data_IF_743847845428
#
_entry.id   IF_743847845428
#
_cell.length_a   1.000
_cell.length_b   1.000
_cell.length_c   1.000
_cell.angle_alpha   90.00
_cell.angle_beta   90.00
_cell.angle_gamma   90.00
#
_symmetry.space_group_name_H-M   'P 1'
#
loop_
_entity.id
_entity.type
_entity.pdbx_description
1 polymer ?
#
# COMPACT_ATOMS: atom_id res chain seq x y z
N UNK A 1 -42.91 -6.95 18.14
CA UNK A 1 -43.50 -7.24 19.32
C UNK A 1 -42.58 -7.63 20.52
N UNK A 2 -42.19 -7.12 21.41
CA UNK A 2 -41.06 -7.31 22.76
C UNK A 2 -42.23 -8.11 23.97
N UNK A 3 -41.65 -8.91 24.47
CA UNK A 3 -42.46 -9.04 25.50
C UNK A 3 -41.44 -9.36 26.53
N UNK A 4 -42.02 -9.50 28.16
CA UNK A 4 -41.58 -9.52 29.14
C UNK A 4 -42.07 -11.10 29.87
N UNK A 5 -41.01 -11.56 29.69
CA UNK A 5 -41.32 -13.30 30.41
C UNK A 5 -40.29 -13.10 32.23
N UNK A 6 -40.39 -13.73 33.10
CA UNK A 6 -40.69 -13.96 34.21
C UNK A 6 -39.12 -15.26 34.10
N UNK A 7 -38.23 -15.21 34.25
CA UNK A 7 -37.17 -16.48 34.70
C UNK A 7 -36.94 -16.42 35.98
N UNK A 8 -36.73 -16.17 36.92
CA UNK A 8 -36.80 -16.69 38.55
C UNK A 8 -37.52 -15.65 39.61
N UNK A 9 -37.32 -16.29 40.61
CA UNK A 9 -38.38 -15.48 41.86
C UNK A 9 -38.22 -14.34 41.70
N UNK A 10 -37.27 -13.27 41.62
CA UNK A 10 -36.88 -11.52 40.74
C UNK A 10 -36.04 -12.02 39.89
N UNK A 11 -36.37 -12.26 39.14
CA UNK A 11 -35.44 -12.23 37.59
C UNK A 11 -36.38 -12.10 36.39
N UNK A 12 -36.18 -10.92 35.70
CA UNK A 12 -37.05 -11.04 34.39
C UNK A 12 -36.21 -10.86 33.29
N UNK A 13 -36.68 -11.38 32.03
CA UNK A 13 -35.91 -11.04 30.71
C UNK A 13 -36.60 -10.62 29.83
N UNK A 14 -36.72 -9.67 28.08
CA UNK A 14 -37.21 -9.05 27.86
C UNK A 14 -36.76 -10.21 26.27
N UNK A 15 -37.95 -10.95 25.68
CA UNK A 15 -38.12 -11.54 24.47
C UNK A 15 -38.58 -10.99 23.46
N UNK A 16 -37.81 -10.73 21.93
CA UNK A 16 -38.44 -9.93 20.75
C UNK A 16 -38.43 -10.84 19.69
N UNK A 17 -39.04 -10.46 18.78
CA UNK A 17 -38.62 -11.49 17.41
C UNK A 17 -37.62 -10.62 16.45
N UNK A 18 -36.87 -11.04 15.86
CA UNK A 18 -35.93 -10.47 15.23
C UNK A 18 -36.65 -10.91 13.49
N UNK A 19 -36.02 -9.90 12.73
CA UNK A 19 -36.93 -10.24 11.41
C UNK A 19 -37.02 -11.55 10.71
N UNK A 20 -35.75 -12.67 10.93
CA UNK A 20 -35.89 -13.70 10.26
C UNK A 20 -36.76 -14.82 11.01
N UNK A 21 -37.60 -14.35 12.16
CA UNK A 21 -38.84 -15.04 12.51
C UNK A 21 -38.36 -15.83 13.79
N UNK A 22 -36.42 -15.34 14.07
CA UNK A 22 -36.21 -16.13 15.70
C UNK A 22 -36.79 -15.27 16.80
N UNK A 23 -36.73 -15.70 18.15
CA UNK A 23 -36.91 -15.35 19.16
C UNK A 23 -35.69 -14.59 20.04
N UNK A 24 -35.61 -13.39 20.19
CA UNK A 24 -34.50 -13.20 20.78
C UNK A 24 -34.58 -12.76 22.65
N UNK A 25 -33.63 -12.99 23.21
CA UNK A 25 -33.92 -12.62 24.72
C UNK A 25 -32.49 -11.51 25.43
N UNK A 26 -32.92 -10.90 26.33
CA UNK A 26 -32.27 -10.21 26.89
C UNK A 26 -32.59 -10.14 28.38
N UNK A 27 -31.71 -10.96 29.21
CA UNK A 27 -31.92 -11.16 30.85
C UNK A 27 -30.97 -10.18 31.59
N UNK A 28 -31.10 -10.08 32.35
CA UNK A 28 -30.98 -9.52 33.75
C UNK A 28 -31.46 -8.70 34.45
N UNK A 29 -32.39 -8.22 34.35
CA UNK A 29 -33.93 -7.38 34.75
C UNK A 29 -34.45 -7.80 36.60
N UNK A 30 -34.10 -6.81 37.40
CA UNK A 30 -34.36 -7.11 38.84
C UNK A 30 -35.49 -6.92 39.05
N UNK A 31 -36.38 -5.94 38.01
CA UNK A 31 -37.71 -5.81 38.13
C UNK A 31 -38.83 -6.25 37.13
N UNK A 32 -40.04 -6.48 37.10
CA UNK A 32 -40.74 -6.42 36.12
C UNK A 32 -41.05 -5.53 35.40
N UNK A 33 -40.89 -4.05 36.20
CA UNK A 33 -41.05 -2.43 35.23
C UNK A 33 -39.82 -2.29 34.62
N UNK A 34 -38.62 -2.56 34.98
CA UNK A 34 -37.45 -2.16 34.71
C UNK A 34 -37.19 -2.89 33.05
N UNK A 35 -37.84 -4.46 33.18
CA UNK A 35 -37.87 -5.25 32.07
C UNK A 35 -38.91 -4.65 30.80
N UNK A 36 -40.11 -4.09 31.48
CA UNK A 36 -41.08 -3.54 30.53
C UNK A 36 -40.79 -2.41 29.78
N UNK A 37 -40.16 -1.15 30.54
CA UNK A 37 -39.65 0.18 30.08
C UNK A 37 -38.58 0.06 29.04
N UNK A 38 -37.58 -1.50 29.07
CA UNK A 38 -36.96 -1.74 28.21
C UNK A 38 -37.61 -2.07 26.89
N UNK A 39 -38.58 -3.48 27.05
CA UNK A 39 -39.16 -3.42 26.22
C UNK A 39 -39.57 -2.39 25.71
N UNK A 40 -40.46 -1.30 26.16
CA UNK A 40 -41.33 0.01 25.09
C UNK A 40 -39.94 0.80 24.61
N UNK A 41 -38.91 0.82 25.32
CA UNK A 41 -37.43 1.83 24.29
C UNK A 41 -37.45 0.93 23.24
N UNK A 42 -37.71 -0.76 23.04
CA UNK A 42 -36.45 -1.32 22.44
C UNK A 42 -37.69 -1.40 21.17
N UNK A 43 -38.82 -1.36 21.83
CA UNK A 43 -40.19 -1.07 20.06
C UNK A 43 -39.71 -0.02 19.37
N UNK A 44 -39.76 1.07 20.17
CA UNK A 44 -39.80 2.52 20.15
C UNK A 44 -38.17 2.28 18.86
N UNK A 45 -36.89 2.05 19.46
CA UNK A 45 -36.12 1.56 18.41
C UNK A 45 -36.41 1.11 17.30
N UNK A 46 -37.02 -0.01 17.00
CA UNK A 46 -37.58 -0.86 15.90
C UNK A 46 -38.71 -0.13 15.12
N UNK A 47 -39.85 0.32 15.39
CA UNK A 47 -40.23 1.62 15.07
C UNK A 47 -39.78 2.66 14.22
N UNK A 48 -38.67 3.20 14.72
CA UNK A 48 -37.81 3.74 14.54
C UNK A 48 -36.77 3.47 13.46
N UNK A 49 -36.94 2.11 13.20
CA UNK A 49 -35.60 1.28 12.26
C UNK A 49 -34.04 1.59 12.59
N UNK A 50 -33.70 2.11 13.74
CA UNK A 50 -32.51 2.10 14.89
C UNK A 50 -32.11 1.39 15.70
N UNK A 51 -33.06 0.14 16.18
CA UNK A 51 -33.06 -0.80 16.84
C UNK A 51 -31.95 -1.80 15.82
N UNK A 52 -30.76 -2.24 16.96
CA UNK A 52 -30.01 -3.20 16.81
C UNK A 52 -30.06 -4.15 17.74
N UNK A 53 -29.80 -5.62 16.71
CA UNK A 53 -29.52 -6.19 17.92
C UNK A 53 -28.54 -6.57 19.31
N UNK A 54 -28.56 -6.64 19.91
CA UNK A 54 -27.93 -6.61 21.52
C UNK A 54 -26.41 -7.76 21.26
N UNK A 55 -27.49 -8.84 20.41
CA UNK A 55 -26.49 -9.89 20.42
C UNK A 55 -25.52 -9.64 19.18
N UNK A 56 -25.70 -8.77 18.46
CA UNK A 56 -24.93 -8.53 17.27
C UNK A 56 -23.79 -7.26 17.61
N UNK A 57 -24.05 -6.57 18.47
CA UNK A 57 -23.01 -5.99 19.07
C UNK A 57 -22.05 -6.70 20.49
N UNK A 58 -22.35 -7.68 20.51
CA UNK A 58 -21.66 -8.49 21.53
C UNK A 58 -20.38 -9.43 20.21
N UNK A 59 -20.59 -9.65 19.41
CA UNK A 59 -19.66 -10.37 18.22
C UNK A 59 -18.33 -9.29 17.89
N UNK A 60 -17.07 -10.01 18.56
CA UNK A 60 -15.87 -10.08 18.67
C UNK A 60 -15.31 -8.92 17.09
N UNK A 61 -14.46 -8.14 17.17
CA UNK A 61 -14.29 -7.37 16.01
C UNK A 61 -13.56 -8.87 14.71
N UNK A 62 -12.65 -9.51 15.66
CA UNK A 62 -12.15 -11.31 15.04
C UNK A 62 -13.28 -11.41 14.02
N UNK A 63 -13.98 -12.49 15.14
CA UNK A 63 -15.18 -12.96 14.23
C UNK A 63 -15.99 -12.42 12.75
N UNK A 64 -15.86 -10.71 13.50
CA UNK A 64 -16.83 -10.06 12.28
C UNK A 64 -15.39 -10.06 10.92
N UNK A 65 -14.39 -9.56 11.12
CA UNK A 65 -12.96 -9.55 10.33
C UNK A 65 -13.25 -10.92 9.75
N UNK A 66 -13.39 -12.24 10.38
CA UNK A 66 -13.33 -13.30 9.33
C UNK A 66 -14.71 -13.86 7.90
N UNK A 67 -15.60 -12.99 8.72
CA UNK A 67 -17.00 -12.71 7.88
C UNK A 67 -16.49 -11.76 6.66
N UNK A 68 -15.99 -10.55 7.19
CA UNK A 68 -15.94 -9.49 6.34
C UNK A 68 -14.79 -9.50 5.55
N UNK A 69 -13.87 -9.82 5.53
CA UNK A 69 -12.42 -9.71 4.85
C UNK A 69 -12.30 -10.64 3.80
N UNK A 70 -12.99 -12.09 3.72
CA UNK A 70 -13.16 -12.86 2.22
C UNK A 70 -14.05 -12.06 0.92
N UNK A 71 -15.09 -11.22 1.36
CA UNK A 71 -15.71 -10.53 0.53
C UNK A 71 -15.26 -9.25 -0.05
N UNK A 72 -14.34 -9.23 0.38
CA UNK A 72 -13.63 -7.84 -0.16
C UNK A 72 -12.98 -7.33 -1.48
N UNK A 73 -13.75 -7.41 -2.61
CA UNK A 73 -13.52 -7.42 -4.21
C UNK A 73 -12.30 -5.72 -4.06
N UNK A 74 -11.17 -6.07 -3.73
CA UNK A 74 -9.83 -5.10 -3.67
C UNK A 74 -8.97 -5.47 -4.38
N UNK A 75 -7.93 -4.73 -5.13
CA UNK A 75 -6.71 -5.08 -5.57
C UNK A 75 -6.12 -6.00 -4.81
N UNK A 76 -5.01 -7.28 -5.42
CA UNK A 76 -4.12 -8.12 -4.37
C UNK A 76 -3.50 -7.32 -3.74
N UNK A 77 -2.74 -6.76 -4.30
CA UNK A 77 -1.96 -5.61 -2.92
C UNK A 77 -2.49 -5.12 -2.01
N UNK A 78 -3.50 -4.50 -2.15
CA UNK A 78 -4.36 -4.22 -0.96
C UNK A 78 -4.65 -5.37 -0.06
N UNK A 79 -4.95 -6.61 -0.59
CA UNK A 79 -5.68 -7.11 0.46
C UNK A 79 -4.68 -7.74 1.33
N UNK A 80 -3.17 -8.21 0.41
CA UNK A 80 -1.93 -8.34 1.15
C UNK A 80 -1.33 -7.22 2.45
N UNK A 81 -1.78 -5.98 1.97
CA UNK A 81 -1.51 -4.46 3.28
C UNK A 81 -2.73 -4.96 3.97
N UNK A 82 -3.93 -4.88 3.77
CA UNK A 82 -5.15 -5.50 4.78
C UNK A 82 -4.46 -6.47 5.94
N UNK A 83 -4.20 -7.53 5.23
CA UNK A 83 -3.98 -8.39 6.19
C UNK A 83 -3.01 -8.31 6.89
N UNK A 84 -1.70 -7.80 6.58
CA UNK A 84 -0.63 -7.20 7.14
C UNK A 84 -1.00 -6.17 8.27
N UNK A 85 -1.66 -5.71 8.02
CA UNK A 85 -2.56 -4.29 9.01
C UNK A 85 -3.36 -5.23 10.35
N UNK A 86 -4.36 -5.74 9.32
CA UNK A 86 -5.08 -6.82 10.54
C UNK A 86 -4.36 -8.05 11.62
N UNK A 87 -3.73 -8.84 10.81
CA UNK A 87 -2.33 -9.60 11.71
C UNK A 87 -1.54 -8.63 12.78
N UNK A 88 -1.05 -7.54 12.20
CA UNK A 88 0.26 -7.06 13.30
C UNK A 88 -0.45 -6.28 13.92
N UNK A 89 -1.51 -5.54 13.75
CA UNK A 89 -2.11 -4.26 14.76
C UNK A 89 -3.11 -4.70 15.22
N UNK A 90 -4.12 -4.41 14.04
CA UNK A 90 -5.78 -4.18 14.54
C UNK A 90 -6.33 -5.34 15.26
N UNK A 91 -5.90 -6.75 14.58
CA UNK A 91 -6.24 -7.68 15.36
C UNK A 91 -5.93 -7.81 17.10
N UNK A 92 -4.17 -7.69 16.83
CA UNK A 92 -3.60 -7.79 17.65
C UNK A 92 -4.61 -6.69 19.08
N UNK A 93 -4.38 -5.62 18.73
CA UNK A 93 -5.23 -4.57 19.79
C UNK A 93 -6.88 -4.75 20.15
N UNK A 94 -7.96 -5.36 18.84
CA UNK A 94 -9.04 -5.44 19.01
C UNK A 94 -9.80 -6.44 18.92
N UNK A 95 -8.92 -7.61 18.31
CA UNK A 95 -9.43 -8.57 17.79
C UNK A 95 -10.32 -9.63 18.59
N UNK A 96 -10.27 -9.45 19.86
CA UNK A 96 -11.11 -10.01 20.79
C UNK A 96 -12.23 -8.96 21.77
N UNK A 97 -12.25 -8.23 21.03
CA UNK A 97 -13.39 -6.94 21.52
C UNK A 97 -14.25 -6.77 20.93
N UNK A 98 -15.67 -6.89 21.47
CA UNK A 98 -17.27 -6.66 21.04
C UNK A 98 -17.10 -5.72 19.97
N UNK A 99 -17.69 -5.71 19.45
CA UNK A 99 -17.66 -4.21 18.55
C UNK A 99 -18.07 -3.28 18.97
N UNK A 100 -19.49 -3.28 19.84
CA UNK A 100 -19.95 -2.59 20.92
C UNK A 100 -19.40 -2.06 21.92
N UNK A 101 -18.27 -2.51 21.96
CA UNK A 101 -17.28 -2.11 23.05
C UNK A 101 -16.07 -1.57 22.94
N UNK A 102 -15.87 -1.29 21.84
CA UNK A 102 -14.89 -0.31 21.01
C UNK A 102 -15.34 0.69 20.85
N UNK A 103 -14.34 1.84 22.06
CA UNK A 103 -14.19 3.16 21.95
C UNK A 103 -13.53 3.83 21.39
N UNK A 104 -13.99 5.18 21.21
CA UNK A 104 -13.31 6.40 20.06
C UNK A 104 -11.98 6.48 21.45
N UNK A 105 -11.93 6.37 22.55
CA UNK A 105 -10.95 6.38 23.35
C UNK A 105 -9.86 5.40 23.68
N UNK A 106 -10.29 4.30 23.41
CA UNK A 106 -9.45 3.18 23.21
C UNK A 106 -8.53 3.22 21.76
N UNK A 107 -9.34 3.85 20.48
CA UNK A 107 -8.52 3.87 19.46
C UNK A 107 -7.48 5.62 19.61
N UNK A 108 -8.11 6.28 20.40
CA UNK A 108 -6.94 7.11 20.91
C UNK A 108 -6.14 7.22 21.59
N UNK A 109 -6.14 6.01 22.18
CA UNK A 109 -5.00 5.56 23.08
C UNK A 109 -3.98 5.02 22.14
N UNK A 110 -4.18 3.73 21.23
CA UNK A 110 -3.64 2.61 20.56
C UNK A 110 -3.21 3.62 19.25
N UNK A 111 -3.85 4.49 19.26
CA UNK A 111 -2.78 5.80 18.13
C UNK A 111 -2.01 6.27 19.07
N UNK A 112 -2.09 6.93 20.06
CA UNK A 112 -1.00 7.48 20.91
C UNK A 112 0.36 6.10 21.10
N UNK A 113 0.08 4.76 21.41
CA UNK A 113 0.95 3.37 22.20
C UNK A 113 1.95 3.79 20.63
N UNK A 114 0.95 3.51 19.27
CA UNK A 114 1.56 3.24 18.40
C UNK A 114 2.73 4.58 17.79
N UNK A 115 2.41 5.87 18.33
CA UNK A 115 3.32 6.68 17.80
C UNK A 115 4.64 6.91 18.76
N UNK A 116 4.36 6.10 19.77
CA UNK A 116 5.00 6.13 21.17
C UNK A 116 6.43 4.96 20.86
N UNK A 117 5.26 3.99 20.25
CA UNK A 117 6.58 2.90 19.69
C UNK A 117 7.50 3.08 18.32
N UNK A 118 7.23 4.24 17.69
CA UNK A 118 7.83 4.93 16.95
C UNK A 118 7.40 4.78 15.54
N UNK A 119 6.28 4.10 15.13
CA UNK A 119 5.68 4.35 13.81
C UNK A 119 5.53 5.60 13.40
N UNK A 120 5.91 5.88 12.33
CA UNK A 120 5.27 6.83 11.15
C UNK A 120 3.92 7.33 11.09
N UNK A 121 3.18 8.23 11.45
CA UNK A 121 1.53 8.97 11.60
C UNK A 121 1.70 8.59 10.21
N UNK A 122 1.78 8.37 9.06
CA UNK A 122 1.20 8.37 8.06
C UNK A 122 0.75 6.54 7.88
N UNK A 123 1.60 5.86 8.61
CA UNK A 123 1.09 4.15 9.11
C UNK A 123 0.43 4.12 9.64
N UNK A 124 0.21 4.83 11.26
CA UNK A 124 -1.03 4.83 11.84
C UNK A 124 -2.29 5.13 11.51
N UNK A 125 -1.94 6.40 10.46
CA UNK A 125 -3.41 6.46 9.71
C UNK A 125 -3.45 5.83 8.87
N UNK A 126 -3.18 4.69 8.35
CA UNK A 126 -3.69 3.53 7.60
C UNK A 126 -4.53 2.71 8.27
N UNK A 127 -3.68 2.24 9.33
CA UNK A 127 -4.23 1.18 10.00
C UNK A 127 -5.67 1.81 10.35
N UNK A 128 -5.83 2.81 11.28
CA UNK A 128 -6.72 3.60 11.96
C UNK A 128 -7.92 3.80 10.64
N UNK A 129 -7.72 3.87 9.62
CA UNK A 129 -8.87 4.10 7.74
C UNK A 129 -8.92 2.55 7.66
N UNK A 130 -8.30 1.41 8.10
CA UNK A 130 -8.76 0.00 8.07
C UNK A 130 -9.71 0.09 8.83
N UNK A 131 -9.55 -0.07 10.15
CA UNK A 131 -10.57 0.07 10.94
C UNK A 131 -11.80 1.31 11.36
N UNK A 132 -11.11 1.98 10.57
CA UNK A 132 -12.56 2.92 10.21
C UNK A 132 -13.75 2.23 8.82
N UNK A 133 -13.03 1.34 7.51
CA UNK A 133 -13.54 0.77 7.08
C UNK A 133 -14.18 -0.62 7.69
N UNK A 134 -13.77 -1.12 8.61
CA UNK A 134 -14.05 -2.50 8.78
C UNK A 134 -15.36 -2.15 9.92
N UNK A 135 -15.42 -1.08 10.58
CA UNK A 135 -16.47 -0.61 11.34
C UNK A 135 -17.61 0.55 10.82
N UNK A 136 -17.26 1.07 9.59
CA UNK A 136 -18.77 1.43 9.35
C UNK A 136 -18.98 0.41 8.24
N UNK A 137 -19.07 -0.57 7.82
CA UNK A 137 -19.37 -2.02 7.28
C UNK A 137 -20.19 -2.78 8.62
N UNK A 138 -19.75 -2.80 9.25
CA UNK A 138 -20.54 -3.37 10.56
C UNK A 138 -21.40 -2.42 11.21
N UNK A 139 -21.33 -1.15 11.01
CA UNK A 139 -23.23 0.09 11.11
C UNK A 139 -23.94 0.24 9.66
N UNK A 140 -23.38 -0.67 8.68
CA UNK A 140 -24.15 -0.98 7.69
C UNK A 140 -24.70 -2.04 7.55
N UNK A 141 -24.39 -3.14 8.24
CA UNK A 141 -24.61 -4.14 8.39
C UNK A 141 -25.56 -4.31 9.95
N UNK A 142 -25.95 -3.15 10.68
CA UNK A 142 -26.39 -3.01 11.88
C UNK A 142 -26.09 -3.69 13.73
N UNK A 143 -24.26 -4.28 13.17
CA UNK A 143 -23.84 -4.42 14.27
C UNK A 143 -23.41 -3.58 15.12
N UNK A 144 -23.33 -2.43 14.84
CA UNK A 144 -23.51 -1.13 15.99
C UNK A 144 -24.26 -0.05 15.20
N UNK A 145 -24.02 1.18 16.48
CA UNK A 145 -24.97 1.98 15.76
C UNK A 145 -24.47 3.07 15.46
N UNK A 146 -22.51 3.42 15.68
CA UNK A 146 -22.09 4.52 14.97
C UNK A 146 -20.70 3.93 15.00
N UNK A 147 -19.75 4.62 13.52
CA UNK A 147 -18.66 3.86 14.17
C UNK A 147 -17.66 4.90 15.24
N UNK A 148 -17.09 4.13 16.01
CA UNK A 148 -16.28 4.78 16.75
C UNK A 148 -14.61 6.04 16.48
N UNK A 149 -14.49 5.33 15.24
CA UNK A 149 -13.87 6.06 14.25
C UNK A 149 -14.15 7.85 14.58
N UNK A 150 -13.72 8.70 15.39
CA UNK A 150 -14.39 10.12 15.34
C UNK A 150 -13.60 10.49 14.27
N UNK A 151 -14.91 11.41 13.36
CA UNK A 151 -14.40 12.03 12.52
C UNK A 151 -14.09 13.26 12.94
N UNK A 152 -12.81 13.57 13.60
CA UNK A 152 -12.70 14.94 14.63
C UNK A 152 -12.34 16.13 13.83
N UNK A 153 -13.39 16.87 13.43
CA UNK A 153 -13.68 17.93 13.12
C UNK A 153 -12.54 18.60 14.02
N UNK A 154 -11.53 19.25 13.68
CA UNK A 154 -10.42 19.47 14.49
C UNK A 154 -10.69 20.55 15.76
N UNK A 155 -11.27 20.85 16.85
CA UNK A 155 -11.29 21.78 18.19
C UNK A 155 -10.55 21.44 18.74
N UNK A 156 -9.56 22.53 18.29
CA UNK A 156 -8.43 22.87 19.60
C UNK A 156 -7.23 22.52 19.25
N UNK A 157 -6.75 21.50 18.37
CA UNK A 157 -5.08 21.55 17.86
C UNK A 157 -4.79 21.56 16.46
N UNK A 158 -3.62 22.70 16.42
CA UNK A 158 -2.62 23.47 15.49
C UNK A 158 -2.12 21.88 15.40
N UNK A 159 -2.82 21.48 14.17
CA UNK A 159 -1.76 20.61 13.69
C UNK A 159 -0.80 21.16 12.61
N UNK A 160 0.47 21.21 13.01
CA UNK A 160 1.17 22.06 12.18
C UNK A 160 1.84 20.92 10.82
N UNK A 161 0.65 20.09 10.43
CA UNK A 161 1.22 19.30 9.59
C UNK A 161 2.78 19.87 9.04
N UNK A 162 3.85 19.90 8.87
CA UNK A 162 5.19 20.65 8.25
C UNK A 162 5.09 19.31 7.28
N UNK A 163 4.37 19.57 5.94
CA UNK A 163 4.48 18.77 4.61
C UNK A 163 6.08 18.76 4.59
N UNK A 164 6.63 17.64 4.99
CA UNK A 164 7.65 17.28 4.35
C UNK A 164 8.33 17.44 2.93
N UNK A 165 9.22 18.32 2.33
CA UNK A 165 9.52 18.45 1.18
C UNK A 165 9.95 17.30 0.26
N UNK A 166 9.21 16.55 -0.49
CA UNK A 166 9.63 15.46 -1.08
C UNK A 166 10.86 15.73 -2.37
N UNK A 167 11.94 14.75 -1.24
CA UNK A 167 13.09 14.61 -2.01
C UNK A 167 13.24 14.31 -3.50
N UNK A 168 13.70 14.76 -4.89
CA UNK A 168 13.95 15.10 -5.78
C UNK A 168 15.61 15.22 -6.07
N UNK A 169 15.31 14.86 -7.18
CA UNK A 169 17.10 14.96 -7.98
C UNK A 169 17.36 15.98 -9.19
N UNK A 170 18.54 16.25 -9.07
CA UNK A 170 18.76 16.86 -10.52
C UNK A 170 19.32 16.23 -11.58
N UNK A 171 18.75 16.67 -12.75
CA UNK A 171 19.59 15.44 -13.95
C UNK A 171 21.03 14.90 -13.57
N UNK A 172 22.24 15.38 -13.03
CA UNK A 172 23.44 14.91 -12.80
C UNK A 172 23.59 14.11 -11.72
N UNK A 173 22.74 14.63 -10.25
CA UNK A 173 22.63 13.55 -9.48
C UNK A 173 21.47 12.24 -9.84
N UNK A 174 20.74 11.82 -10.99
CA UNK A 174 20.64 11.12 -10.71
C UNK A 174 21.55 10.49 -12.54
N UNK A 175 22.20 10.76 -12.81
CA UNK A 175 23.33 10.37 -13.92
C UNK A 175 24.29 9.54 -12.89
N UNK A 176 24.53 10.67 -11.68
CA UNK A 176 25.44 10.09 -10.87
C UNK A 176 25.06 8.66 -10.09
N UNK A 177 23.82 8.45 -9.83
CA UNK A 177 23.10 7.72 -9.03
C UNK A 177 22.50 6.02 -10.49
N UNK A 178 22.61 6.42 -11.15
CA UNK A 178 22.13 5.61 -12.30
C UNK A 178 24.00 5.11 -12.71
N UNK A 179 24.84 5.75 -12.99
CA UNK A 179 26.40 4.83 -12.73
C UNK A 179 26.97 4.29 -11.95
N UNK A 180 26.83 4.69 -10.58
CA UNK A 180 26.80 3.99 -9.68
C UNK A 180 25.61 2.66 -9.19
N UNK A 181 24.35 2.66 -10.34
CA UNK A 181 23.40 1.69 -9.91
C UNK A 181 24.41 0.69 -11.54
N UNK A 182 24.95 0.72 -12.03
CA UNK A 182 25.47 0.55 -13.36
C UNK A 182 26.80 -0.52 -12.83
N UNK A 183 27.25 0.12 -11.73
CA UNK A 183 29.00 -0.94 -11.12
C UNK A 183 27.88 -2.15 -9.81
N UNK A 184 26.76 -2.00 -9.20
CA UNK A 184 26.09 -2.58 -8.35
C UNK A 184 25.23 -3.41 -9.04
N UNK A 185 24.87 -3.03 -9.59
CA UNK A 185 23.41 -4.36 -10.62
C UNK A 185 23.64 -3.98 -11.99
N UNK A 186 25.09 -3.79 -12.34
CA UNK A 186 25.35 -4.24 -14.29
C UNK A 186 24.59 -3.08 -15.00
N UNK A 187 24.68 -2.53 -16.86
CA UNK A 187 24.01 -1.86 -16.92
C UNK A 187 22.70 -1.65 -17.42
N UNK A 188 21.80 -2.91 -17.17
CA UNK A 188 20.47 -2.71 -16.91
C UNK A 188 20.02 -1.77 -15.92
N UNK A 189 20.99 -1.84 -14.68
CA UNK A 189 20.21 -1.21 -13.85
C UNK A 189 20.41 0.51 -13.57
N UNK A 190 21.55 0.65 -14.51
CA UNK A 190 22.03 2.01 -15.09
C UNK A 190 21.20 2.70 -15.84
N UNK A 191 20.56 1.92 -17.07
CA UNK A 191 19.41 2.07 -17.88
C UNK A 191 18.22 2.43 -17.55
N UNK A 192 17.81 1.39 -16.50
CA UNK A 192 16.65 1.75 -15.73
C UNK A 192 16.22 2.91 -15.09
N UNK A 193 17.18 3.31 -14.19
CA UNK A 193 17.30 4.59 -13.26
C UNK A 193 16.97 5.67 -14.54
N UNK A 194 17.85 5.99 -15.48
CA UNK A 194 18.11 6.73 -16.29
C UNK A 194 16.21 7.06 -16.84
N UNK A 195 16.13 5.37 -17.62
CA UNK A 195 14.64 5.65 -18.61
C UNK A 195 13.72 6.13 -17.31
N UNK A 196 13.76 5.97 -15.77
CA UNK A 196 12.55 5.94 -14.84
C UNK A 196 12.38 7.92 -14.77
N UNK A 197 13.98 8.15 -14.45
CA UNK A 197 13.82 9.52 -14.49
C UNK A 197 13.64 10.66 -15.15
N UNK A 198 13.81 10.08 -16.95
CA UNK A 198 13.08 10.97 -18.58
C UNK A 198 11.71 10.65 -18.73
N UNK A 199 11.23 9.24 -18.01
CA UNK A 199 10.08 9.08 -18.82
C UNK A 199 8.90 9.33 -17.51
N UNK A 200 9.64 9.30 -16.38
CA UNK A 200 9.04 9.28 -15.33
C UNK A 200 7.64 8.52 -14.96
N UNK A 201 7.91 7.12 -15.55
CA UNK A 201 7.16 5.94 -15.34
C UNK A 201 7.70 4.98 -13.65
N UNK A 202 6.20 4.58 -13.40
CA UNK A 202 6.45 3.14 -12.47
C UNK A 202 7.36 2.52 -12.85
N UNK A 203 7.64 1.60 -11.42
CA UNK A 203 8.45 0.73 -11.46
C UNK A 203 7.39 -0.26 -11.94
N UNK A 204 6.45 -0.54 -11.88
CA UNK A 204 5.33 -1.78 -12.78
C UNK A 204 5.02 -1.73 -14.17
N UNK A 205 5.40 -0.46 -14.30
CA UNK A 205 5.42 0.35 -15.92
C UNK A 205 6.78 -0.30 -16.63
N UNK A 206 7.93 0.02 -16.00
CA UNK A 206 9.23 -0.36 -16.47
C UNK A 206 9.38 -1.34 -16.28
N UNK A 207 9.08 -2.56 -15.19
CA UNK A 207 9.29 -3.81 -15.03
C UNK A 207 8.32 -4.51 -15.77
N UNK A 208 7.74 -4.02 -16.44
CA UNK A 208 6.63 -5.22 -17.81
C UNK A 208 7.13 -4.72 -18.86
N UNK A 209 8.02 -3.95 -19.04
CA UNK A 209 8.80 -3.08 -20.48
C UNK A 209 8.29 -4.24 -21.41
N UNK A 210 7.84 -4.58 -22.01
CA UNK A 210 8.14 -5.74 -23.23
C UNK A 210 8.63 -4.33 -24.83
N UNK A 211 9.53 -5.48 -25.31
CA UNK A 211 10.19 -5.03 -26.75
C UNK A 211 8.88 -3.87 -27.42
N UNK A 212 8.02 -5.30 -28.03
CA UNK A 212 7.06 -4.58 -28.68
C UNK A 212 5.95 -3.64 -28.62
N UNK A 213 6.25 -3.13 -27.15
CA UNK A 213 5.91 -1.64 -26.84
C UNK A 213 6.60 -0.27 -26.55
N UNK A 214 8.21 -0.97 -27.06
CA UNK A 214 8.99 0.29 -27.70
C UNK A 214 9.31 0.45 -29.02
N UNK A 215 8.95 1.41 -30.08
CA UNK A 215 8.79 1.95 -30.79
C UNK A 215 10.10 2.55 -31.02
N UNK A 216 11.41 2.84 -31.15
CA UNK A 216 12.51 3.15 -31.26
C UNK A 216 12.47 3.85 -32.20
N UNK A 217 11.72 3.87 -33.25
CA UNK A 217 12.08 4.47 -34.69
C UNK A 217 11.26 5.60 -34.78
N UNK A 218 10.30 5.63 -34.21
CA UNK A 218 9.07 6.59 -33.70
C UNK A 218 8.88 7.77 -32.28
N UNK A 219 10.41 7.15 -31.33
CA UNK A 219 10.58 7.06 -30.23
C UNK A 219 9.67 7.36 -28.92
N UNK A 220 8.86 6.22 -29.47
CA UNK A 220 7.68 5.68 -27.91
C UNK A 220 7.44 4.66 -27.01
N UNK A 221 7.30 4.78 -26.26
CA UNK A 221 7.00 4.09 -25.28
C UNK A 221 5.55 3.90 -25.22
N UNK A 222 5.48 2.99 -25.28
CA UNK A 222 3.52 2.44 -24.51
C UNK A 222 3.65 1.49 -23.64
N UNK A 223 2.89 2.40 -22.58
CA UNK A 223 1.91 1.48 -21.59
C UNK A 223 1.00 1.20 -21.48
N UNK A 224 1.11 -0.50 -21.67
CA UNK A 224 -0.22 -1.27 -22.06
C UNK A 224 -1.45 -1.00 -21.41
N UNK A 225 -2.94 -1.01 -21.17
CA UNK A 225 -3.70 -1.22 -20.90
C UNK A 225 -4.17 -2.62 -20.06
N UNK A 226 -3.86 -3.55 -20.71
CA UNK A 226 -3.96 -4.75 -19.57
C UNK A 226 -3.00 -5.45 -19.16
N UNK A 227 -1.91 -5.33 -19.75
CA UNK A 227 -0.54 -5.82 -19.44
C UNK A 227 0.52 -4.42 -19.08
N UNK A 228 0.44 -3.72 -18.96
CA UNK A 228 1.33 -2.70 -18.48
C UNK A 228 2.06 -2.07 -17.61
N UNK A 229 1.65 -3.36 -16.74
CA UNK A 229 2.40 -3.07 -15.21
C UNK A 229 2.62 -4.65 -14.84
N UNK A 230 4.04 -4.60 -14.18
CA UNK A 230 4.15 -5.99 -13.63
C UNK A 230 4.05 -5.35 -11.70
N UNK A 231 2.84 -6.44 -11.29
CA UNK A 231 2.50 -6.94 -10.33
C UNK A 231 3.11 -7.47 -9.12
N UNK A 232 3.38 -7.42 -7.97
CA UNK A 232 4.28 -8.23 -6.55
C UNK A 232 3.24 -8.03 -5.73
N UNK A 233 3.37 -9.18 -5.14
CA UNK A 233 2.65 -9.68 -4.29
C UNK A 233 2.50 -10.78 -3.64
N UNK A 234 3.28 -11.80 -2.43
CA UNK A 234 3.12 -12.64 -1.29
C UNK A 234 4.03 -13.74 -2.46
N UNK A 235 5.10 -13.09 -3.11
CA UNK A 235 6.63 -14.15 -3.22
C UNK A 235 5.96 -14.19 -4.99
N UNK A 236 4.91 -13.95 -5.76
CA UNK A 236 4.55 -13.97 -6.63
C UNK A 236 4.95 -12.67 -7.58
N UNK A 237 4.69 -12.87 -8.78
CA UNK A 237 4.83 -11.85 -10.10
C UNK A 237 3.77 -12.45 -11.31
N UNK A 238 2.99 -11.45 -11.91
CA UNK A 238 2.22 -11.23 -12.78
C UNK A 238 2.11 -9.96 -13.46
N UNK A 239 1.51 -9.84 -14.62
CA UNK A 239 1.62 -8.60 -15.90
C UNK A 239 -0.15 -8.60 -15.52
N UNK A 240 -0.37 -6.89 -15.62
CA UNK A 240 -1.74 -7.00 -15.09
C UNK A 240 -1.90 -5.51 -15.62
N UNK A 241 -3.06 -4.79 -15.59
CA UNK A 241 -3.35 -3.24 -15.67
C UNK A 241 -2.79 -2.48 -15.01
N UNK A 242 -2.00 -1.41 -15.61
CA UNK A 242 -1.76 0.23 -14.36
C UNK A 242 -2.48 -0.09 -13.67
N UNK A 243 -1.89 0.83 -12.39
CA UNK A 243 -2.59 1.05 -11.65
C UNK A 243 -4.16 2.30 -11.49
N UNK A 244 -3.79 2.83 -12.78
CA UNK A 244 -4.92 3.76 -13.11
C UNK A 244 -5.22 3.69 -14.47
N UNK A 245 -6.33 3.78 -14.96
CA UNK A 245 -6.63 3.89 -16.60
C UNK A 245 -5.78 5.05 -17.15
N UNK A 246 -5.79 5.91 -16.54
CA UNK A 246 -4.68 7.04 -16.76
C UNK A 246 -3.38 6.81 -16.87
N UNK A 247 -2.95 5.81 -16.87
CA UNK A 247 -1.47 4.65 -16.93
C UNK A 247 -1.31 4.08 -17.83
N UNK A 248 -2.26 3.78 -18.60
CA UNK A 248 -2.11 3.43 -19.86
C UNK A 248 -2.07 4.80 -20.86
N UNK A 249 -0.66 4.68 -21.59
CA UNK A 249 -0.56 6.25 -22.41
C UNK A 249 0.63 5.95 -23.14
N UNK A 250 1.00 6.41 -23.84
CA UNK A 250 2.05 6.53 -25.10
C UNK A 250 2.81 7.74 -24.46
N UNK A 251 4.36 7.48 -24.25
CA UNK A 251 5.35 8.46 -23.93
C UNK A 251 6.48 8.49 -25.06
N UNK A 252 6.86 9.67 -25.71
CA UNK A 252 7.83 10.03 -26.35
C UNK A 252 8.74 10.48 -26.19
N UNK A 253 9.86 9.80 -26.54
CA UNK A 253 11.52 9.51 -25.97
C UNK A 253 12.38 10.61 -26.34
N UNK A 254 13.22 11.45 -25.77
CA UNK A 254 13.90 12.32 -26.44
C UNK A 254 15.09 11.47 -27.08
N UNK A 255 15.72 11.63 -28.33
CA UNK A 255 16.64 11.45 -28.79
C UNK A 255 17.70 10.47 -28.26
N UNK A 256 18.35 11.37 -27.46
CA UNK A 256 19.66 10.71 -26.32
C UNK A 256 18.67 8.91 -25.88
N UNK A 257 17.49 9.17 -25.32
CA UNK A 257 17.23 7.89 -24.83
C UNK A 257 17.27 6.84 -25.58
N UNK A 258 16.31 7.41 -26.99
CA UNK A 258 16.01 6.25 -27.98
C UNK A 258 17.27 5.62 -28.29
N UNK A 259 18.51 6.43 -28.80
CA UNK A 259 19.97 5.60 -28.74
C UNK A 259 20.52 4.60 -27.90
N UNK A 260 20.09 5.32 -26.17
CA UNK A 260 20.87 3.99 -25.02
C UNK A 260 19.45 3.09 -25.35
N UNK A 261 18.16 3.06 -25.08
CA UNK A 261 17.59 1.68 -25.55
C UNK A 261 18.29 0.71 -26.64
N UNK A 262 18.13 1.57 -27.58
CA UNK A 262 18.42 1.19 -29.43
C UNK A 262 19.90 0.14 -28.96
N UNK A 263 20.66 0.70 -28.48
CA UNK A 263 22.15 0.21 -28.05
C UNK A 263 21.84 -1.14 -27.47
N UNK A 264 21.39 -1.29 -26.16
CA UNK A 264 20.88 -2.08 -24.90
C UNK A 264 20.14 -3.32 -25.94
N UNK A 265 19.34 -3.16 -26.50
CA UNK A 265 18.28 -4.07 -27.01
C UNK A 265 19.13 -5.03 -28.14
N UNK A 266 20.60 -4.45 -29.07
CA UNK A 266 21.32 -4.95 -30.00
C UNK A 266 21.94 -6.01 -29.27
N UNK A 267 22.26 -6.21 -27.51
CA UNK A 267 22.95 -7.42 -26.75
C UNK A 267 22.07 -8.06 -26.31
N UNK A 268 20.82 -7.21 -25.45
CA UNK A 268 19.70 -7.77 -25.07
C UNK A 268 19.06 -8.80 -25.79
N UNK A 269 18.68 -10.36 -25.23
CA UNK A 269 17.66 -11.16 -25.98
C UNK A 269 16.73 -11.37 -25.49
N UNK A 270 16.14 -11.02 -24.38
CA UNK A 270 15.17 -11.03 -23.82
C UNK A 270 14.07 -10.39 -24.21
N UNK A 271 12.36 -10.83 -24.55
CA UNK A 271 11.51 -10.31 -24.56
C UNK A 271 11.23 -8.76 -23.77
N UNK A 272 11.67 -8.64 -22.12
CA UNK A 272 11.30 -7.48 -21.36
C UNK A 272 12.69 -6.64 -21.69
N UNK A 273 12.51 -5.33 -21.68
CA UNK A 273 13.39 -4.26 -21.80
C UNK A 273 14.41 -4.11 -20.45
N UNK A 274 14.34 -4.56 -19.23
CA UNK A 274 14.68 -4.18 -17.97
C UNK A 274 14.00 -5.67 -17.65
N UNK A 275 15.49 -7.08 -17.60
CA UNK A 275 15.42 -8.15 -16.73
C UNK A 275 16.86 -8.27 -15.86
N UNK A 276 16.21 -9.45 -15.35
CA UNK A 276 17.83 -9.81 -14.75
C UNK A 276 18.76 -10.78 -15.53
N UNK A 277 19.81 -10.84 -15.20
CA UNK A 277 20.86 -11.46 -15.79
C UNK A 277 20.26 -12.76 -17.09
N UNK A 278 19.19 -13.79 -16.11
CA UNK A 278 18.56 -14.52 -16.93
C UNK A 278 17.55 -14.50 -17.66
N UNK A 279 17.16 -13.24 -18.03
CA UNK A 279 15.70 -12.95 -18.85
C UNK A 279 14.50 -12.77 -17.70
N UNK A 280 15.08 -13.30 -16.45
CA UNK A 280 13.23 -12.95 -15.31
C UNK A 280 13.08 -11.58 -15.19
N UNK A 281 11.69 -11.15 -15.09
CA UNK A 281 11.05 -9.94 -14.50
C UNK A 281 12.36 -9.55 -13.32
N UNK A 282 12.61 -8.11 -13.07
CA UNK A 282 13.35 -7.57 -11.66
C UNK A 282 12.05 -7.82 -10.29
N UNK A 283 12.70 -7.96 -9.30
CA UNK A 283 11.87 -7.93 -8.03
C UNK A 283 12.54 -6.61 -7.35
N UNK A 284 11.40 -5.81 -7.37
CA UNK A 284 11.19 -4.33 -6.41
C UNK A 284 11.94 -4.44 -5.53
N UNK A 285 11.88 -5.49 -4.82
CA UNK A 285 12.88 -5.14 -3.35
C UNK A 285 13.99 -5.44 -3.04
N UNK A 286 14.48 -6.44 -4.01
CA UNK A 286 15.58 -6.82 -4.65
C UNK A 286 16.37 -5.66 -4.58
N UNK A 287 15.90 -5.01 -6.18
CA UNK A 287 16.54 -3.60 -7.18
C UNK A 287 16.50 -2.48 -5.91
N UNK A 288 15.70 -2.61 -4.82
CA UNK A 288 15.70 -1.61 -4.02
C UNK A 288 16.80 -1.51 -3.04
N UNK A 289 16.82 -2.95 -2.49
CA UNK A 289 18.15 -3.23 -1.27
C UNK A 289 19.33 -3.31 -1.81
N UNK A 290 19.44 -3.88 -3.19
CA UNK A 290 20.78 -4.05 -3.73
C UNK A 290 21.62 -3.29 -4.36
N UNK A 291 20.67 -2.64 -5.13
CA UNK A 291 21.19 -1.47 -6.28
C UNK A 291 20.91 -0.21 -5.93
N UNK A 292 19.47 0.49 -5.75
CA UNK A 292 19.07 2.07 -5.89
C UNK A 292 19.32 2.16 -4.36
N UNK A 293 19.22 1.73 -3.22
CA UNK A 293 19.22 2.43 -2.18
C UNK A 293 20.89 2.19 -1.78
N UNK A 294 21.90 1.24 -2.29
CA UNK A 294 23.15 1.69 -2.12
C UNK A 294 23.52 2.61 -3.14
N UNK A 295 22.96 2.96 -3.94
CA UNK A 295 23.41 3.36 -5.15
C UNK A 295 23.25 5.23 -5.15
N UNK A 296 22.34 5.40 -3.82
CA UNK A 296 21.30 6.39 -3.49
C UNK A 296 22.00 7.28 -2.64
N UNK A 297 22.21 6.43 -0.98
CA UNK A 297 22.77 6.42 0.14
C UNK A 297 24.44 5.72 0.33
N UNK A 298 25.22 5.69 -0.69
CA UNK A 298 26.60 4.78 -0.67
C UNK A 298 26.77 3.66 0.08
N UNK A 299 27.92 2.86 -0.35
CA UNK A 299 28.23 1.96 -0.07
C UNK A 299 29.59 1.93 0.31
N UNK A 300 30.35 1.64 1.31
CA UNK A 300 31.75 1.11 0.87
C UNK A 300 31.84 -0.67 1.80
N UNK A 301 32.06 -0.98 0.91
CA UNK A 301 32.62 -2.54 1.18
C UNK A 301 33.82 -3.20 0.21
N UNK A 302 34.82 -3.94 0.45
CA UNK A 302 35.44 -4.69 -0.04
C UNK A 302 35.29 -5.09 -1.93
N UNK A 303 36.15 -4.13 -2.80
CA UNK A 303 36.12 -3.93 -4.29
C UNK A 303 34.77 -3.43 -5.01
N UNK A 304 34.19 -2.39 -4.07
CA UNK A 304 33.03 -1.64 -4.18
C UNK A 304 32.58 -0.95 -3.55
N UNK A 305 33.38 0.55 -4.12
CA UNK A 305 32.82 1.89 -3.55
C UNK A 305 31.97 3.11 -3.86
N UNK A 306 30.75 3.25 -3.60
CA UNK A 306 29.78 4.49 -4.14
C UNK A 306 29.10 5.92 -3.05
N UNK A 307 29.14 6.51 -3.72
CA UNK A 307 28.95 7.99 -2.32
C UNK A 307 27.65 8.38 -2.37
N UNK A 308 26.96 8.75 -0.81
CA UNK A 308 25.73 9.41 -0.89
C UNK A 308 25.48 10.47 -2.14
N UNK A 309 24.44 10.16 -2.91
CA UNK A 309 24.32 11.33 -3.96
C UNK A 309 23.04 12.19 -3.21
N UNK A 310 21.92 11.30 -3.42
CA UNK A 310 20.46 12.08 -2.76
C UNK A 310 20.03 11.25 -1.74
N UNK A 311 20.63 11.58 -0.28
CA UNK A 311 19.66 10.42 0.35
C UNK A 311 18.35 10.93 1.01
N UNK A 312 17.94 9.35 0.82
CA UNK A 312 16.20 9.89 0.80
C UNK A 312 15.40 9.61 0.07
N UNK A 313 16.35 9.66 -1.38
CA UNK A 313 15.88 9.32 -2.67
C UNK A 313 14.98 7.73 -3.07
N UNK A 314 13.90 7.80 -3.33
CA UNK A 314 13.41 6.42 -3.70
C UNK A 314 13.18 7.06 -4.85
N UNK A 315 12.80 5.07 -5.38
CA UNK A 315 12.30 4.36 -6.91
C UNK A 315 11.20 6.05 -7.71
N UNK A 316 10.04 6.34 -6.46
CA UNK A 316 9.20 6.84 -7.41
C UNK A 316 9.37 8.76 -6.60
N UNK A 317 10.77 8.45 -6.40
CA UNK A 317 11.25 10.00 -6.33
C UNK A 317 12.12 10.09 -7.71
N UNK A 318 12.58 9.19 -8.13
CA UNK A 318 12.65 9.34 -9.92
C UNK A 318 11.79 10.41 -10.51
N UNK A 319 10.51 9.73 -10.48
CA UNK A 319 8.99 10.54 -11.06
C UNK A 319 8.77 11.83 -10.22
N UNK A 320 8.81 11.97 -9.76
CA UNK A 320 9.04 13.26 -9.05
C UNK A 320 10.40 14.46 -9.07
N UNK A 321 11.44 13.74 -9.35
CA UNK A 321 12.19 14.60 -10.12
C UNK A 321 11.88 14.75 -11.11
N UNK A 322 11.30 13.66 -12.30
CA UNK A 322 10.71 14.49 -13.60
C UNK A 322 10.05 15.28 -13.27
N UNK A 323 8.71 15.05 -12.58
CA UNK A 323 7.20 16.43 -12.73
C UNK A 323 7.79 17.26 -12.38
N UNK A 324 9.17 17.86 -11.51
CA UNK A 324 9.86 18.97 -11.11
C UNK A 324 11.04 19.68 -12.45
N UNK A 325 10.89 18.89 -13.16
CA UNK A 325 11.72 19.16 -13.95
C UNK A 325 10.95 19.61 -15.75
N UNK A 326 10.06 18.81 -15.55
CA UNK A 326 8.77 19.22 -16.70
C UNK A 326 8.02 20.68 -16.02
N UNK A 327 7.61 20.95 -15.09
CA UNK A 327 7.10 22.11 -14.34
C UNK A 327 8.14 23.49 -14.25
N UNK A 328 9.40 23.11 -14.14
CA UNK A 328 10.51 23.94 -14.68
C UNK A 328 11.05 24.27 -16.14
N UNK A 329 11.27 23.35 -16.59
CA UNK A 329 10.96 23.52 -18.36
C UNK A 329 9.67 24.08 -18.85
N UNK A 330 8.77 24.57 -18.00
CA UNK A 330 7.39 25.45 -18.39
C UNK A 330 6.09 24.50 -19.09
N UNK A 331 6.21 23.39 -18.69
CA UNK A 331 5.41 22.49 -19.53
C UNK A 331 3.70 22.73 -18.92
N UNK A 332 2.90 22.74 -19.50
CA UNK A 332 1.57 22.69 -19.37
C UNK A 332 0.98 22.02 -18.10
N UNK A 333 -0.13 21.86 -17.55
CA UNK A 333 -0.19 20.79 -16.57
C UNK A 333 -0.88 20.06 -17.56
N UNK A 334 -2.02 20.19 -17.86
CA UNK A 334 -2.33 18.97 -18.98
C UNK A 334 -1.25 18.08 -19.85
N UNK A 335 -0.52 18.41 -20.17
CA UNK A 335 0.93 17.93 -20.53
C UNK A 335 1.78 16.59 -19.79
N UNK A 336 1.94 17.41 -18.05
CA UNK A 336 2.54 16.90 -17.33
C UNK A 336 1.57 15.73 -16.86
N UNK A 337 -0.07 15.92 -16.56
CA UNK A 337 -0.60 15.04 -16.32
C UNK A 337 -0.91 13.56 -17.57
N UNK A 338 -1.11 14.09 -18.58
CA UNK A 338 -1.10 13.27 -19.98
C UNK A 338 0.33 12.25 -19.51
N UNK A 339 1.59 12.87 -19.33
CA UNK A 339 2.91 12.20 -19.50
C UNK A 339 2.98 10.92 -18.14
N UNK A 340 2.11 11.54 -17.25
CA UNK A 340 2.72 10.97 -16.21
C UNK A 340 1.46 10.07 -16.12
N UNK A 341 0.60 10.21 -16.69
CA UNK A 341 -0.86 9.40 -16.54
C UNK A 341 -1.56 9.62 -14.87
N UNK A 342 -1.38 11.20 -14.86
CA UNK A 342 -2.39 11.65 -13.76
C UNK A 342 -3.67 12.03 -14.23
N UNK A 343 -4.72 11.75 -13.64
CA UNK A 343 -6.18 12.59 -13.52
C UNK A 343 -5.79 13.97 -12.86
N UNK A 344 -6.40 15.00 -13.38
CA UNK A 344 -6.77 16.27 -13.22
C UNK A 344 -7.73 16.30 -11.98
N UNK A 345 -7.75 17.50 -10.90
CA UNK A 345 -8.71 17.87 -10.48
C UNK A 345 -9.99 18.13 -11.20
N UNK A 346 -9.76 19.14 -12.12
CA UNK A 346 -10.66 19.62 -12.85
C UNK A 346 -10.83 18.35 -13.99
N UNK A 347 -11.78 17.72 -14.31
CA UNK A 347 -12.21 16.54 -15.08
C UNK A 347 -12.45 17.33 -16.90
N UNK A 348 -13.08 18.45 -16.38
CA UNK A 348 -13.70 19.29 -17.37
C UNK A 348 -12.58 20.03 -18.23
N UNK A 349 -11.13 20.44 -17.83
CA UNK A 349 -10.02 20.38 -18.50
C UNK A 349 -9.35 19.36 -18.80
N UNK A 350 -9.48 18.90 -18.53
CA UNK A 350 -9.00 16.98 -18.83
C UNK A 350 -9.68 16.28 -19.48
N UNK A 351 -10.35 16.80 -20.06
CA UNK A 351 -11.68 16.06 -21.31
C UNK A 351 -11.45 16.79 -22.70
N UNK A 352 -11.08 18.75 -22.21
CA UNK A 352 -11.34 19.36 -23.52
C UNK A 352 -9.52 19.80 -23.82
N UNK A 353 -9.09 19.42 -23.43
CA UNK A 353 -7.23 19.68 -23.38
C UNK A 353 -6.47 18.97 -24.60
N UNK A 354 -6.47 19.21 -25.73
CA UNK A 354 -5.47 18.69 -26.51
C UNK A 354 -3.82 18.90 -26.34
N UNK A 355 -2.81 18.20 -26.45
CA UNK A 355 -1.59 18.83 -25.73
C UNK A 355 -0.96 18.79 -27.32
N UNK A 356 -0.67 20.09 -27.89
CA UNK A 356 -0.40 20.54 -29.42
C UNK A 356 1.32 20.02 -29.47
N UNK A 357 1.43 19.31 -30.86
CA UNK A 357 2.68 18.99 -31.02
C UNK A 357 3.80 19.47 -30.59
N UNK A 358 3.57 20.70 -30.75
CA UNK A 358 4.77 21.61 -30.31
C UNK A 358 5.11 21.47 -29.11
N UNK A 359 4.11 21.22 -27.88
CA UNK A 359 4.10 21.44 -27.15
C UNK A 359 4.86 20.11 -26.12
N UNK A 360 4.78 18.66 -27.17
CA UNK A 360 5.57 17.61 -26.91
C UNK A 360 6.77 17.90 -26.77
N UNK A 361 7.03 18.23 -28.77
CA UNK A 361 8.59 18.74 -29.26
C UNK A 361 9.29 19.77 -28.29
N UNK A 362 8.64 20.50 -27.84
CA UNK A 362 8.91 21.82 -26.83
C UNK A 362 9.94 20.83 -25.37
N UNK A 363 8.81 19.92 -24.98
CA UNK A 363 8.81 19.03 -23.52
C UNK A 363 10.23 18.17 -23.68
N UNK A 364 10.37 17.50 -25.12
CA UNK A 364 11.16 16.26 -25.73
C UNK A 364 12.63 17.35 -25.67
N UNK A 365 12.44 18.33 -26.07
CA UNK A 365 13.87 19.08 -26.26
C UNK A 365 14.72 19.58 -25.00
N UNK A 366 13.56 20.31 -24.22
CA UNK A 366 13.77 20.37 -22.92
C UNK A 366 15.05 19.50 -22.14
N UNK A 367 14.03 18.21 -22.34
CA UNK A 367 14.37 16.84 -21.92
C UNK A 367 16.08 16.33 -22.52
N UNK A 368 16.13 16.75 -23.34
CA UNK A 368 17.29 16.39 -24.20
C UNK A 368 18.64 17.22 -23.79
N UNK A 369 18.32 18.67 -23.63
CA UNK A 369 19.29 19.96 -23.45
C UNK A 369 19.26 19.77 -21.52
N UNK A 370 18.58 18.92 -20.90
CA UNK A 370 18.71 18.91 -19.42
C UNK A 370 19.79 17.06 -19.61
N UNK A 371 19.64 16.48 -20.53
CA UNK A 371 20.65 15.58 -20.71
C UNK A 371 22.19 15.56 -20.77
N UNK A 372 21.87 16.82 -22.51
CA UNK A 372 23.18 16.82 -22.87
C UNK A 372 24.22 17.70 -21.64
N UNK A 373 23.17 19.06 -20.86
CA UNK A 373 24.17 19.21 -19.68
C UNK A 373 24.45 18.80 -18.77
N UNK A 374 24.13 17.59 -18.11
CA UNK A 374 24.24 16.89 -17.08
C UNK A 374 25.46 15.75 -17.55
N UNK A 375 25.17 15.16 -18.63
CA UNK A 375 26.71 14.29 -19.29
C UNK A 375 27.91 15.48 -19.25
N UNK A 376 27.90 16.68 -19.81
CA UNK A 376 29.24 17.56 -19.81
C UNK A 376 29.17 17.63 -18.55
N UNK A 377 28.80 17.68 -17.44
CA UNK A 377 29.46 18.12 -15.89
C UNK A 377 28.53 17.45 -15.04
N UNK A 378 29.20 16.02 -14.90
CA UNK A 378 27.83 15.11 -13.80
C UNK A 378 28.27 15.01 -12.61
N UNK A 379 29.94 16.01 -12.27
CA UNK A 379 29.91 15.88 -10.98
C UNK A 379 29.58 17.62 -10.64
N UNK A 380 28.78 18.20 -11.27
CA UNK A 380 28.36 19.78 -10.94
C UNK A 380 27.70 19.13 -9.41
N UNK A 381 27.98 19.94 -8.77
CA UNK A 381 27.00 20.16 -7.64
C UNK A 381 26.02 21.21 -7.88
N UNK A 382 24.81 20.60 -8.33
CA UNK A 382 23.51 21.20 -8.30
C UNK A 382 22.87 22.37 -6.96
N UNK A 383 22.01 22.80 -7.38
CA UNK A 383 22.00 23.50 -6.27
C UNK A 383 21.22 22.88 -4.91
N UNK A 384 22.08 23.23 -3.59
CA UNK A 384 22.16 22.21 -2.40
C UNK A 384 20.55 22.72 -2.24
N UNK A 385 19.97 21.64 -2.25
CA UNK A 385 18.57 21.04 -1.26
C UNK A 385 19.07 21.13 0.35
N UNK A 386 17.95 22.06 1.02
CA UNK A 386 18.71 21.73 2.05
C UNK A 386 17.92 20.76 3.03
N UNK A 387 19.41 20.02 3.63
CA UNK A 387 18.94 18.32 3.90
C UNK A 387 17.67 18.50 5.12
N UNK A 388 16.85 17.49 4.69
CA UNK A 388 15.77 17.52 6.05
C UNK A 388 16.44 17.67 6.90
N UNK A 389 15.78 18.28 8.13
CA UNK A 389 16.41 18.66 9.40
C UNK A 389 16.23 17.26 10.22
N UNK A 390 17.17 16.29 10.56
CA UNK A 390 16.67 15.08 11.41
C UNK A 390 17.11 15.83 12.46
N UNK A 391 15.68 15.96 12.96
CA UNK A 391 15.56 16.30 14.74
C UNK A 391 16.36 14.85 15.70
N UNK A 392 17.67 14.95 15.80
CA UNK A 392 17.81 13.59 16.66
C UNK A 392 17.25 14.16 17.92
N UNK A 393 16.48 12.75 18.39
CA UNK A 393 16.26 12.80 20.32
C UNK A 393 17.54 13.96 20.73
N UNK A 394 16.52 14.64 21.78
CA UNK A 394 17.72 15.32 22.78
C UNK A 394 18.53 14.51 23.65
N UNK A 395 19.63 14.27 23.55
CA UNK A 395 20.27 13.52 24.47
C UNK A 395 19.89 14.35 25.52
N UNK A 396 19.69 13.31 27.13
CA UNK A 396 19.21 13.81 28.28
C UNK A 396 20.64 14.38 28.80
N UNK A 397 20.22 15.58 29.63
CA UNK A 397 21.15 16.41 30.14
C UNK A 397 22.37 15.22 30.86
N UNK A 398 23.30 15.54 30.86
CA UNK A 398 24.50 15.13 31.53
C UNK A 398 24.36 15.87 32.97
N UNK A 399 24.46 14.44 34.08
CA UNK A 399 24.84 15.05 35.10
C UNK A 399 26.03 15.47 35.84
N UNK A 400 25.90 16.44 36.35
CA UNK A 400 27.53 16.83 36.76
C UNK A 400 27.92 15.82 38.20
N UNK A 401 28.76 14.94 38.19
CA UNK A 401 29.24 14.88 39.25
C UNK A 401 29.77 15.37 40.30
N UNK A 402 29.56 16.22 41.30
CA UNK A 402 29.73 17.15 42.70
C UNK A 402 30.21 15.83 43.38
N UNK A 403 31.47 15.62 44.09
CA UNK A 403 32.07 15.11 45.02
C UNK A 403 31.78 15.25 46.43
N UNK A 404 31.69 14.52 47.15
CA UNK A 404 31.82 14.37 48.51
C UNK A 404 31.14 13.59 49.30
N UNK A 405 32.82 12.70 49.85
CA UNK A 405 33.11 12.25 50.88
C UNK A 405 32.21 11.18 51.87
N UNK A 406 32.94 9.91 52.21
CA UNK A 406 32.96 9.17 53.31
C UNK A 406 31.98 8.93 54.40
N UNK A 407 31.92 7.89 54.32
CA UNK A 407 31.46 6.86 55.72
C UNK A 407 31.40 5.42 55.50
N UNK A 408 31.92 4.46 55.71
CA UNK A 408 32.33 3.11 56.07
C UNK A 408 31.57 2.56 57.21
N UNK A 409 31.51 1.55 57.48
CA UNK A 409 30.97 0.37 56.41
C UNK A 409 29.89 -0.54 57.84
N UNK A 410 29.04 -1.71 56.90
CA UNK A 410 29.54 -2.52 57.50
C UNK A 410 28.29 -3.79 56.48
N UNK A 411 29.56 -5.12 56.54
CA UNK A 411 29.16 -6.10 56.20
C UNK A 411 29.27 -7.25 57.36
N UNK A 412 28.31 -8.47 57.03
CA UNK A 412 28.86 -9.69 57.78
C UNK A 412 27.78 -10.69 56.78
N UNK A 413 28.38 -11.26 56.67
CA UNK A 413 27.98 -13.04 55.94
C UNK A 413 27.04 -13.18 54.66
N UNK A 414 27.29 -13.78 53.41
CA UNK A 414 28.17 -14.81 53.56
C UNK A 414 27.56 -16.02 53.03
N UNK A 415 27.41 -16.30 51.28
CA UNK A 415 27.33 -17.46 50.89
C UNK A 415 26.82 -17.28 49.32
N UNK A 416 27.79 -18.15 48.67
CA UNK A 416 27.40 -18.65 47.28
C UNK A 416 26.58 -19.09 46.53
N UNK A 417 26.09 -18.34 45.45
CA UNK A 417 25.67 -19.74 44.86
C UNK A 417 25.74 -18.92 43.19
N UNK A 418 25.98 -19.73 41.91
CA UNK A 418 25.98 -19.21 40.64
C UNK A 418 24.69 -19.38 40.55
N UNK A 419 24.07 -18.41 39.66
CA UNK A 419 23.19 -18.67 38.24
C UNK A 419 22.90 -17.39 37.77
N UNK A 420 23.28 -17.41 36.53
CA UNK A 420 22.70 -16.35 35.38
C UNK A 420 21.45 -16.37 35.36
N UNK A 421 20.36 -15.36 35.52
CA UNK A 421 19.17 -15.22 35.31
C UNK A 421 18.51 -13.50 35.07
N UNK A 422 18.19 -13.60 33.67
CA UNK A 422 17.21 -12.41 33.44
C UNK A 422 18.11 -10.99 32.66
N UNK A 423 17.59 -11.46 31.21
CA UNK A 423 16.75 -10.42 31.07
C UNK A 423 15.99 -11.30 29.71
N UNK A 424 15.06 -12.17 30.14
CA UNK A 424 13.76 -12.92 29.14
C UNK A 424 12.79 -12.31 28.84
N UNK A 425 12.47 -11.17 28.29
CA UNK A 425 11.50 -10.89 27.93
C UNK A 425 10.24 -11.84 27.60
N UNK A 426 9.39 -12.83 27.98
CA UNK A 426 8.58 -13.81 27.99
C UNK A 426 7.56 -13.35 26.88
N UNK A 427 7.85 -14.08 25.72
CA UNK A 427 6.81 -14.22 25.28
C UNK A 427 5.61 -14.69 25.29
N UNK A 428 4.62 -13.88 26.08
CA UNK A 428 3.27 -14.32 25.79
C UNK A 428 2.59 -14.66 25.18
N UNK A 429 2.47 -15.84 24.70
CA UNK A 429 1.66 -16.05 23.33
C UNK A 429 0.09 -15.41 23.67
N UNK A 430 0.18 -14.68 22.25
CA UNK A 430 -0.77 -13.67 21.81
C UNK A 430 -2.50 -15.32 21.64
N UNK A 431 -3.12 -15.13 22.33
CA UNK A 431 -3.87 -16.20 21.16
C UNK A 431 -4.93 -15.78 20.58
N UNK A 432 -4.01 -15.78 19.19
CA UNK A 432 -4.93 -15.17 18.03
C UNK A 432 -6.47 -16.05 18.51
N UNK A 433 -7.29 -15.37 18.12
CA UNK A 433 -9.19 -15.82 17.45
C UNK A 433 -8.01 -17.06 16.36
N UNK A 434 -8.88 -18.38 16.64
CA UNK A 434 -8.45 -19.99 16.45
C UNK A 434 -8.87 -19.66 14.79
N UNK A 435 -9.79 -19.05 14.08
CA UNK A 435 -9.89 -19.02 13.26
C UNK A 435 -9.32 -18.65 12.31
N UNK A 436 -8.08 -16.89 11.74
CA UNK A 436 -8.27 -16.30 11.10
C UNK A 436 -6.92 -16.80 10.47
N UNK A 437 -5.70 -17.20 11.83
CA UNK A 437 -4.57 -17.61 11.48
C UNK A 437 -4.46 -19.28 10.64
N UNK A 438 -5.69 -20.11 10.50
CA UNK A 438 -6.07 -21.30 9.61
C UNK A 438 -6.39 -21.14 8.61
N UNK A 439 -7.19 -20.03 8.32
CA UNK A 439 -7.53 -19.68 7.04
C UNK A 439 -6.67 -19.43 5.81
N UNK A 440 -5.78 -18.85 6.27
CA UNK A 440 -4.82 -18.92 5.47
C UNK A 440 -3.26 -19.95 4.78
N UNK A 441 -3.23 -20.77 5.81
CA UNK A 441 -2.82 -21.92 5.76
C UNK A 441 -3.13 -22.91 4.53
N UNK A 442 -4.25 -22.86 4.41
CA UNK A 442 -4.94 -24.15 3.26
C UNK A 442 -5.50 -23.17 2.50
N UNK A 443 -5.33 -23.61 0.94
CA UNK A 443 -6.36 -23.34 0.11
C UNK A 443 -5.53 -24.49 -0.54
N UNK A 444 -6.53 -25.16 -1.11
CA UNK A 444 -5.97 -26.52 -1.55
C UNK A 444 -5.53 -26.46 -2.79
N UNK A 445 -4.01 -27.24 -3.18
CA UNK A 445 -3.44 -27.78 -4.39
C UNK A 445 -4.77 -27.66 -5.73
N UNK A 446 -5.09 -27.26 -6.29
CA UNK A 446 -5.96 -27.74 -7.67
C UNK A 446 -5.10 -27.76 -9.12
N UNK A 447 -4.51 -28.97 -8.70
CA UNK A 447 -3.43 -29.52 -9.81
C UNK A 447 -3.78 -30.94 -9.24
N UNK A 448 -4.85 -31.88 -10.02
CA UNK A 448 -4.94 -33.03 -10.30
C UNK A 448 -5.68 -33.12 -11.65
N UNK A 449 -4.77 -32.84 -13.05
CA UNK A 449 -4.71 -33.63 -13.76
C UNK A 449 -5.26 -35.09 -13.82
N UNK A 450 -6.47 -35.06 -14.48
CA UNK A 450 -6.80 -36.40 -14.71
C UNK A 450 -6.71 -36.58 -16.28
N UNK A 451 -6.18 -38.37 -16.77
CA UNK A 451 -5.37 -38.14 -18.15
C UNK A 451 -6.93 -38.33 -18.97
N UNK A 452 -6.98 -37.72 -20.23
CA UNK A 452 -8.21 -38.22 -21.09
C UNK A 452 -7.28 -38.41 -22.45
N UNK A 453 -7.31 -40.12 -22.88
CA UNK A 453 -7.07 -40.44 -24.15
C UNK A 453 -8.86 -41.25 -24.01
N UNK A 454 -8.95 -40.91 -25.53
CA UNK A 454 -9.21 -42.42 -26.50
C UNK A 454 -9.93 -41.45 -27.66
N UNK A 455 -9.06 -41.46 -28.81
CA UNK A 455 -9.92 -41.76 -30.49
C UNK A 455 -11.10 -41.66 -30.60
N UNK A 456 -11.19 -41.18 -32.25
CA UNK A 456 -12.44 -41.62 -33.21
C UNK A 456 -13.55 -40.77 -33.01
N UNK A 457 -14.15 -40.07 -34.05
CA UNK A 457 -14.52 -40.31 -35.15
C UNK A 457 -14.08 -39.54 -36.56
N UNK A 458 -13.89 -39.53 -37.64
CA UNK A 458 -14.01 -39.24 -38.33
C UNK A 458 -15.25 -38.47 -39.30
N UNK A 459 -15.63 -37.68 -40.11
CA UNK A 459 -16.42 -37.45 -41.07
C UNK A 459 -18.33 -37.42 -40.93
N UNK A 460 -18.30 -35.95 -41.08
CA UNK A 460 -19.86 -36.04 -42.69
C UNK A 460 -19.54 -34.36 -42.91
N UNK A 461 -19.40 -34.47 -44.00
CA UNK A 461 -19.50 -33.21 -44.51
C UNK A 461 -21.23 -33.10 -45.51
N UNK A 462 -21.70 -31.87 -45.42
CA UNK A 462 -22.89 -31.62 -46.32
C UNK A 462 -23.92 -31.50 -45.92
N UNK A 463 -24.38 -30.23 -45.39
CA UNK A 463 -26.38 -29.65 -46.37
C UNK A 463 -25.79 -28.34 -45.93
N UNK A 464 -25.28 -27.54 -46.96
CA UNK A 464 -25.82 -26.08 -47.49
C UNK A 464 -27.30 -26.37 -47.84
N UNK A 465 -28.07 -25.43 -47.18
CA UNK A 465 -29.03 -24.86 -47.99
C UNK A 465 -29.46 -23.35 -47.87
N UNK A 466 -29.56 -22.63 -48.81
CA UNK A 466 -29.73 -21.18 -48.87
C UNK A 466 -30.89 -20.82 -48.90
N UNK A 467 -31.52 -19.45 -48.34
CA UNK A 467 -33.07 -18.78 -48.33
C UNK A 467 -32.60 -17.88 -49.05
N UNK A 468 -33.41 -18.04 -50.57
CA UNK A 468 -33.64 -16.88 -52.12
C UNK A 468 -34.86 -16.00 -50.70
N UNK A 469 -34.86 -14.62 -50.98
CA UNK A 469 -35.72 -13.93 -51.20
C UNK A 469 -36.77 -13.86 -52.63
N UNK A 470 -37.61 -13.48 -52.16
CA UNK A 470 -38.51 -12.97 -53.21
C UNK A 470 -38.15 -11.34 -53.35
N UNK A 471 -38.27 -10.93 -54.63
CA UNK A 471 -38.42 -11.15 -56.26
C UNK A 471 -38.98 -10.24 -56.56
N UNK A 472 -38.13 -9.60 -58.27
CA UNK A 472 -39.20 -9.05 -59.12
C UNK A 472 -38.52 -9.06 -60.24
N UNK A 473 -39.59 -8.72 -61.22
CA UNK A 473 -39.76 -8.56 -63.01
C UNK A 473 -39.22 -10.00 -63.64
#
# INVERSE_FOLDING_TARGET
MAWVEQTGQASWRVRFRRAAGSVGSVPGFSTRGAAEAYADDMETDQRRRVWIDPAGSRMTLGSWVERWFPVQDVDPRTVDNYESYLRCHVLVRFGVMPLGEITALDIDAWVKESMEAGYATATVASWVKLLSMILNDAVEQRLIPANPVRQRRRRGRRCRTIARERVWASPEQVLRIADQAGVLGGQVARLLVITAAWTGCRWGELAALHRDNLDLDTGRLVVDPEVGSLHESRGRRWLGPPKTPSSARTIALPPFLVRLLRRHLETHPFEFVFTNACGSWLWRSTFDRRVLRPAIDGVRKPGVRVYPVCPGLTFHGLRHSHKTWLIAGGAPEIAQARRLGHHLSNRVVEVYSHVAPEVETRLLADLQRRWNKATRNPYSTGPRQKAPVNTRPRTAPQAQRSRLVSAAPIAAGGRDNETDVAHEQRQRGARYPVGWSDMHQKHPNRDRRAPVEADHSRSLQDKKKPLRPAGTA
#
